data_IF_522477852602
#
_entry.id   IF_522477852602
#
_cell.length_a   1.000
_cell.length_b   1.000
_cell.length_c   1.000
_cell.angle_alpha   90.00
_cell.angle_beta   90.00
_cell.angle_gamma   90.00
#
_symmetry.space_group_name_H-M   'P 1'
#
loop_
_entity.id
_entity.type
_entity.pdbx_description
1 polymer ?
#
# COMPACT_ATOMS: atom_id res chain seq x y z
N UNK A 1 14.52 7.18 -9.82
CA UNK A 1 13.43 6.18 -9.69
C UNK A 1 12.41 6.50 -10.32
N UNK A 2 11.83 5.66 -11.38
CA UNK A 2 10.63 5.55 -12.14
C UNK A 2 9.34 6.17 -11.05
N UNK A 3 8.62 7.15 -12.14
CA UNK A 3 7.64 7.76 -11.53
C UNK A 3 5.92 7.22 -12.08
N UNK A 4 6.42 6.06 -12.67
CA UNK A 4 5.17 5.02 -13.53
C UNK A 4 5.04 4.02 -13.46
N UNK A 5 3.90 2.62 -13.25
CA UNK A 5 4.27 1.38 -12.84
C UNK A 5 2.86 1.01 -13.31
N UNK A 6 3.18 0.45 -14.47
CA UNK A 6 1.93 -0.60 -15.07
C UNK A 6 1.95 -1.86 -14.89
N UNK A 7 0.66 -2.12 -14.40
CA UNK A 7 0.36 -4.04 -14.24
C UNK A 7 -0.61 -4.58 -15.22
N UNK A 8 0.39 -5.63 -15.56
CA UNK A 8 -0.39 -6.70 -16.52
C UNK A 8 -0.80 -7.93 -15.79
N UNK A 9 -0.74 -7.95 -14.55
CA UNK A 9 -1.21 -9.13 -13.77
C UNK A 9 -2.69 -8.87 -13.11
N UNK A 10 -3.65 -9.55 -12.90
CA UNK A 10 -4.64 -9.76 -12.10
C UNK A 10 -4.02 -9.91 -10.24
N UNK A 11 -5.12 -9.47 -9.90
CA UNK A 11 -4.98 -9.83 -8.26
C UNK A 11 -4.50 -11.17 -7.88
N UNK A 12 -5.33 -12.05 -8.59
CA UNK A 12 -5.23 -13.19 -8.20
C UNK A 12 -4.21 -13.93 -8.70
N UNK A 13 -3.28 -13.50 -9.80
CA UNK A 13 -2.42 -13.81 -10.10
C UNK A 13 -1.26 -13.75 -9.51
N UNK A 14 -0.88 -12.12 -8.98
CA UNK A 14 -0.46 -11.65 -7.78
C UNK A 14 -0.22 -12.46 -6.37
N UNK A 15 -1.80 -12.64 -6.10
CA UNK A 15 -1.42 -13.36 -4.77
C UNK A 15 -1.10 -14.94 -4.63
N UNK A 16 -1.47 -15.53 -5.99
CA UNK A 16 -1.08 -16.54 -6.56
C UNK A 16 0.51 -16.95 -5.74
N UNK A 17 1.23 -15.58 -7.14
CA UNK A 17 2.78 -15.21 -7.34
C UNK A 17 3.47 -15.30 -5.82
N UNK A 18 2.87 -14.38 -4.94
CA UNK A 18 3.41 -14.17 -3.63
C UNK A 18 2.89 -15.00 -2.67
N UNK A 19 1.45 -16.22 -2.37
CA UNK A 19 1.20 -16.65 -1.64
C UNK A 19 0.44 -15.86 -0.80
N UNK A 20 -0.21 -15.48 -1.06
CA UNK A 20 -1.51 -14.52 -0.29
C UNK A 20 -2.89 -14.99 -0.35
N UNK A 21 -3.19 -15.41 0.78
CA UNK A 21 -4.11 -15.95 1.40
C UNK A 21 -5.01 -15.43 2.32
N UNK A 22 -6.27 -14.67 2.24
CA UNK A 22 -6.99 -15.17 1.34
C UNK A 22 -6.76 -14.39 -0.05
N UNK A 23 -7.19 -14.26 -1.84
CA UNK A 23 -6.89 -13.85 -2.15
C UNK A 23 -7.87 -12.43 -2.24
N UNK A 24 -7.35 -10.96 -2.11
CA UNK A 24 -8.61 -9.84 -2.26
C UNK A 24 -8.85 -9.71 -3.04
N UNK A 25 -10.14 -9.48 -3.19
CA UNK A 25 -11.10 -8.94 -4.29
C UNK A 25 -10.81 -7.10 -4.11
N UNK A 26 -9.43 -6.98 -4.81
CA UNK A 26 -9.15 -6.21 -5.16
C UNK A 26 -8.65 -5.49 -6.31
N UNK A 27 -9.27 -4.21 -6.92
CA UNK A 27 -9.29 -3.44 -8.71
C UNK A 27 -7.93 -3.66 -8.49
N UNK A 28 -7.31 -4.11 -9.88
CA UNK A 28 -5.96 -3.90 -10.12
C UNK A 28 -5.53 -2.51 -11.11
N UNK A 29 -5.63 -1.41 -11.08
CA UNK A 29 -5.10 -0.35 -12.13
C UNK A 29 -4.07 -0.89 -12.96
N UNK A 30 -4.65 -0.65 -14.14
CA UNK A 30 -4.00 -0.55 -15.43
C UNK A 30 -2.76 -0.27 -15.24
N UNK A 31 -2.16 1.00 -14.38
CA UNK A 31 -1.14 1.82 -14.20
C UNK A 31 -1.20 2.72 -12.75
N UNK A 32 -0.19 2.79 -12.37
CA UNK A 32 -0.34 3.81 -10.88
C UNK A 32 1.01 4.88 -10.92
N UNK A 33 0.60 5.93 -10.43
CA UNK A 33 1.78 7.24 -10.66
C UNK A 33 2.19 7.53 -9.15
N UNK A 34 3.74 7.83 -9.16
CA UNK A 34 3.35 8.76 -7.03
C UNK A 34 2.23 9.45 -6.73
N UNK A 35 2.08 9.03 -5.55
CA UNK A 35 0.66 9.71 -4.78
C UNK A 35 -0.96 9.40 -4.78
N UNK A 36 -0.83 8.41 -6.10
CA UNK A 36 -2.13 7.45 -6.56
C UNK A 36 -2.03 6.04 -5.30
N UNK A 37 -3.08 5.69 -5.76
CA UNK A 37 -3.56 3.84 -4.84
C UNK A 37 -2.58 2.66 -5.87
N UNK A 38 -1.98 2.25 -5.73
CA UNK A 38 -1.79 1.08 -5.94
C UNK A 38 -1.38 -0.20 -5.44
N UNK A 39 -1.59 -1.53 -5.79
CA UNK A 39 -1.20 -2.86 -4.77
C UNK A 39 0.23 -3.27 -4.61
N UNK A 40 0.11 -3.32 -3.33
CA UNK A 40 1.44 -3.57 -1.98
C UNK A 40 1.01 -5.36 -1.63
N UNK A 41 2.13 -5.62 -1.60
CA UNK A 41 2.16 -7.01 -0.88
C UNK A 41 3.28 -6.91 0.15
N UNK A 42 2.54 -7.08 1.46
CA UNK A 42 3.23 -7.47 2.33
C UNK A 42 3.04 -8.14 3.79
N UNK A 43 4.27 -8.56 4.41
CA UNK A 43 4.15 -9.54 5.13
C UNK A 43 4.12 -8.97 6.83
N UNK A 44 2.68 -9.29 7.37
CA UNK A 44 2.42 -9.28 8.81
C UNK A 44 2.12 -10.62 10.04
N UNK A 45 3.26 -10.71 10.57
CA UNK A 45 2.99 -11.82 11.48
C UNK A 45 3.13 -12.89 10.98
N UNK A 46 3.94 -13.53 9.72
CA UNK A 46 4.68 -14.51 8.84
C UNK A 46 3.29 -14.71 7.87
N UNK A 47 2.35 -13.77 7.95
CA UNK A 47 1.18 -14.23 6.48
C UNK A 47 1.51 -12.97 5.34
N UNK A 48 1.39 -13.13 4.58
CA UNK A 48 1.54 -12.28 3.26
C UNK A 48 0.35 -11.72 3.09
N UNK A 49 -0.44 -10.23 3.18
CA UNK A 49 -1.63 -9.75 2.28
C UNK A 49 -1.02 -8.49 1.34
N UNK A 50 -2.06 -8.86 0.43
CA UNK A 50 -2.25 -7.91 -0.52
C UNK A 50 -3.27 -6.91 -0.40
N UNK A 51 -2.70 -5.20 -0.36
CA UNK A 51 -3.92 -4.11 -0.21
C UNK A 51 -3.56 -3.30 -1.08
N UNK A 52 -4.86 -2.36 -1.09
CA UNK A 52 -4.59 -0.88 -2.20
C UNK A 52 -3.90 0.27 -1.27
N UNK A 53 -2.44 0.39 -1.22
CA UNK A 53 -2.06 1.72 -0.66
C UNK A 53 -1.80 2.70 -1.70
N UNK A 54 -1.89 4.10 -0.90
CA UNK A 54 -0.78 5.08 -1.66
C UNK A 54 0.44 5.17 -2.15
N UNK A 55 1.09 5.31 -3.37
CA UNK A 55 2.29 5.43 -3.72
C UNK A 55 3.25 6.00 -3.69
N UNK A 56 4.16 6.53 -2.18
CA UNK A 56 4.51 7.29 -1.84
C UNK A 56 4.52 7.23 -0.09
N UNK A 57 5.50 7.83 0.71
CA UNK A 57 5.51 7.72 1.72
C UNK A 57 5.31 9.36 2.48
N UNK A 58 4.32 9.16 3.02
CA UNK A 58 3.93 10.63 3.62
C UNK A 58 4.96 11.17 4.06
N UNK A 59 5.41 12.54 4.16
CA UNK A 59 6.30 13.05 4.53
C UNK A 59 6.18 13.79 5.97
N UNK A 60 6.45 13.08 6.99
CA UNK A 60 6.84 13.65 8.44
C UNK A 60 8.01 15.10 8.43
N UNK A 61 6.80 16.28 8.50
CA UNK A 61 7.68 18.07 8.64
C UNK A 61 7.94 17.73 10.37
N UNK A 62 8.68 18.51 10.44
CA UNK A 62 9.03 18.89 12.33
C UNK A 62 8.11 19.67 12.64
N UNK A 63 7.46 20.99 12.10
CA UNK A 63 6.43 21.16 12.09
C UNK A 63 4.99 20.82 12.37
N UNK A 64 4.63 19.78 11.74
CA UNK A 64 3.75 18.88 11.78
C UNK A 64 3.70 17.86 13.39
N UNK A 65 5.20 17.62 13.77
CA UNK A 65 5.82 16.63 14.88
C UNK A 65 5.13 17.77 16.52
N UNK A 66 5.41 19.28 15.79
CA UNK A 66 5.24 19.86 16.88
C UNK A 66 3.97 20.33 17.31
N UNK A 67 2.88 20.18 16.12
CA UNK A 67 1.42 20.28 16.17
C UNK A 67 0.80 19.22 16.42
N UNK A 68 1.31 18.19 16.60
CA UNK A 68 0.39 16.39 16.63
C UNK A 68 -0.29 16.61 15.45
N UNK A 69 0.04 16.95 14.08
CA UNK A 69 -0.54 16.59 12.86
C UNK A 69 -0.28 15.18 12.22
N UNK A 70 -1.22 14.51 12.23
CA UNK A 70 -0.76 13.64 11.09
C UNK A 70 -0.62 13.86 9.73
N UNK A 71 0.20 13.46 8.98
CA UNK A 71 0.56 13.32 7.31
C UNK A 71 -0.86 12.72 7.03
N UNK A 72 -1.84 13.30 6.16
CA UNK A 72 -2.99 13.55 5.22
C UNK A 72 -3.36 12.38 4.71
N UNK A 73 -2.07 11.60 4.04
CA UNK A 73 -1.80 10.06 3.20
C UNK A 73 -1.52 8.68 3.96
N UNK A 74 -1.12 9.00 5.49
CA UNK A 74 -0.79 7.75 6.18
C UNK A 74 -1.31 6.89 6.49
N UNK A 75 -1.72 6.20 5.51
CA UNK A 75 -2.53 4.69 5.65
C UNK A 75 -2.11 3.71 6.25
N UNK A 76 -0.46 3.91 6.48
CA UNK A 76 0.45 2.63 7.37
C UNK A 76 -0.28 2.45 8.62
N UNK A 77 -0.37 3.55 9.11
CA UNK A 77 -0.72 3.58 10.82
C UNK A 77 -1.64 3.42 11.77
N UNK A 78 -3.00 3.48 10.30
CA UNK A 78 -4.58 3.00 10.96
C UNK A 78 -4.69 1.60 10.88
N UNK A 79 -3.99 0.66 10.12
CA UNK A 79 -3.94 -0.77 10.38
C UNK A 79 -3.01 -1.31 11.16
N UNK A 80 -1.75 -1.09 11.91
CA UNK A 80 -1.06 -1.50 12.72
C UNK A 80 -1.35 -1.17 13.99
N UNK A 81 -2.30 -0.78 14.33
CA UNK A 81 -3.01 -0.34 15.60
C UNK A 81 -4.55 -1.00 16.48
N UNK A 82 -4.80 -1.96 15.13
CA UNK A 82 -5.66 -3.14 14.77
C UNK A 82 -4.77 -4.81 15.49
N UNK A 83 -4.29 -4.56 16.80
CA UNK A 83 -3.82 -5.47 17.82
C UNK A 83 -4.73 -5.71 19.13
#
# INVERSE_FOLDING_TARGET
>A
MSKRHAFASTAAEVASHFGVEPVPSIEMPVETVEGLPGPVVFESGGKRHLRTMIWGFPRFTRAMHTRSEEPRDCTWRKTSAAR
#
